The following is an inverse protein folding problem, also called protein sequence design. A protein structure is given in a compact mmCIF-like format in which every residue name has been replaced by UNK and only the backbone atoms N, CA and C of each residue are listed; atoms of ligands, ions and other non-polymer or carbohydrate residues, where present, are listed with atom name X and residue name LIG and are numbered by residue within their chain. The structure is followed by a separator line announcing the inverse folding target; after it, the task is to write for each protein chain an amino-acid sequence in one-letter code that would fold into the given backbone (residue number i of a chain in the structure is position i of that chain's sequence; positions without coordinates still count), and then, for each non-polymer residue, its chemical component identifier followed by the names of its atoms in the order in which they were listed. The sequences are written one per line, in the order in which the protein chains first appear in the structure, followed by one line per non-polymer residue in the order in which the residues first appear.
data_IF_202497663741
#
_entry.id   IF_202497663741
#
_cell.length_a   1.000
_cell.length_b   1.000
_cell.length_c   1.000
_cell.angle_alpha   90.00
_cell.angle_beta   90.00
_cell.angle_gamma   90.00
#
_symmetry.space_group_name_H-M   'P 1'
#
loop_
_entity.id
_entity.type
_entity.pdbx_description
1 polymer ?
#
# COMPACT_ATOMS: atom_id res chain seq x y z
N UNK A 1 1.25 -17.86 22.77
CA UNK A 1 1.13 -16.95 21.58
C UNK A 1 2.33 -16.70 20.94
N UNK A 2 3.25 -16.00 21.68
CA UNK A 2 3.88 -14.96 21.09
C UNK A 2 5.19 -15.86 20.63
N UNK A 3 5.55 -17.44 20.94
CA UNK A 3 6.64 -18.01 20.08
C UNK A 3 6.00 -18.56 18.78
N UNK A 4 4.39 -19.00 18.55
CA UNK A 4 3.83 -19.35 17.27
C UNK A 4 3.87 -18.04 16.22
N UNK A 5 3.67 -16.57 16.86
CA UNK A 5 3.20 -15.46 16.16
C UNK A 5 4.75 -15.46 15.60
N UNK A 6 5.82 -15.48 16.28
CA UNK A 6 7.39 -15.46 15.67
C UNK A 6 7.26 -15.57 14.68
N UNK A 7 7.01 -17.35 14.92
CA UNK A 7 7.12 -18.47 13.54
C UNK A 7 6.53 -18.29 12.64
N UNK A 8 5.33 -18.12 12.83
CA UNK A 8 4.42 -17.86 11.64
C UNK A 8 3.80 -16.66 11.24
N UNK A 9 4.27 -15.57 12.13
CA UNK A 9 3.97 -14.44 11.59
C UNK A 9 4.35 -13.69 10.20
N UNK A 10 3.65 -13.45 9.18
CA UNK A 10 4.40 -13.19 7.46
C UNK A 10 5.45 -11.70 7.64
N UNK A 11 4.72 -10.60 8.66
CA UNK A 11 5.70 -9.32 8.79
C UNK A 11 6.73 -9.42 9.95
N UNK A 12 6.45 -10.42 10.79
CA UNK A 12 8.07 -10.54 11.41
C UNK A 12 9.15 -11.56 10.84
N UNK A 13 8.46 -12.56 10.09
CA UNK A 13 9.26 -13.41 9.56
C UNK A 13 10.11 -13.22 7.65
N UNK A 14 9.13 -12.59 7.33
CA UNK A 14 9.68 -12.26 5.94
C UNK A 14 9.61 -10.90 6.08
N UNK A 15 10.80 -10.00 6.89
CA UNK A 15 11.09 -8.66 6.91
C UNK A 15 11.38 -8.42 5.25
N UNK A 16 10.42 -7.48 5.35
CA UNK A 16 10.31 -7.21 3.14
C UNK A 16 11.63 -6.78 2.91
N UNK A 17 12.39 -7.28 2.09
CA UNK A 17 13.70 -7.26 1.34
C UNK A 17 13.56 -6.00 0.76
N UNK A 18 13.56 -4.74 1.36
CA UNK A 18 13.73 -3.54 0.92
C UNK A 18 14.56 -3.46 -0.53
N UNK A 19 15.50 -4.16 -0.33
CA UNK A 19 16.44 -4.38 -1.70
C UNK A 19 15.90 -4.60 -3.00
N UNK A 20 14.79 -5.46 -2.96
CA UNK A 20 13.96 -5.84 -3.91
C UNK A 20 13.05 -4.37 -4.31
N UNK A 21 13.34 -3.53 -3.47
CA UNK A 21 12.34 -2.20 -3.86
C UNK A 21 13.36 -1.54 -4.88
N UNK A 22 14.66 -1.27 -5.33
CA UNK A 22 15.45 -0.95 -6.00
C UNK A 22 15.43 -1.59 -7.19
N UNK A 23 15.09 -2.81 -7.38
CA UNK A 23 15.40 -3.92 -8.25
C UNK A 23 13.49 -3.86 -9.23
N UNK A 24 12.90 -3.68 -8.15
CA UNK A 24 11.33 -3.90 -9.18
C UNK A 24 10.57 -2.34 -8.98
N UNK A 25 11.04 -1.44 -8.17
CA UNK A 25 10.44 0.03 -8.66
C UNK A 25 9.68 -0.02 -7.59
N UNK A 26 8.90 1.10 -7.24
CA UNK A 26 8.00 1.29 -5.89
C UNK A 26 6.56 0.50 -6.70
N UNK A 27 6.09 1.11 -7.21
CA UNK A 27 4.89 0.40 -8.25
C UNK A 27 4.83 -1.07 -7.63
N UNK A 28 5.71 -1.53 -8.89
CA UNK A 28 5.67 -3.68 -9.12
C UNK A 28 5.53 -3.74 -7.35
N UNK A 29 6.37 -3.27 -6.49
CA UNK A 29 7.04 -3.55 -4.85
C UNK A 29 5.58 -3.51 -4.24
N UNK A 30 4.96 -2.73 -4.26
CA UNK A 30 3.80 -2.36 -3.56
C UNK A 30 2.96 -3.42 -3.82
N UNK A 31 2.93 -3.37 -5.07
CA UNK A 31 1.53 -4.90 -5.70
C UNK A 31 2.11 -6.14 -5.10
N UNK A 32 3.32 -6.56 -5.46
CA UNK A 32 3.43 -7.67 -5.09
C UNK A 32 3.73 -8.32 -3.55
N UNK A 33 4.11 -7.10 -2.76
CA UNK A 33 4.13 -6.95 -1.24
C UNK A 33 2.68 -7.48 -1.00
N UNK A 34 1.51 -6.99 -1.57
CA UNK A 34 -0.06 -7.11 -0.96
C UNK A 34 -0.36 -8.72 -1.70
N UNK A 35 -0.02 -9.21 -2.73
CA UNK A 35 -0.52 -10.13 -3.19
C UNK A 35 0.99 -11.52 -2.27
N UNK A 36 1.62 -11.05 -2.21
CA UNK A 36 2.80 -11.92 -1.45
C UNK A 36 2.04 -12.25 0.30
N UNK A 37 1.34 -11.17 0.56
CA UNK A 37 0.72 -10.83 1.62
C UNK A 37 -0.53 -12.06 2.21
N UNK A 38 -1.80 -12.04 0.81
CA UNK A 38 -2.81 -12.68 0.15
C UNK A 38 -2.31 -14.10 0.89
N UNK A 39 -1.34 -14.54 -0.17
CA UNK A 39 -0.94 -15.75 -0.85
C UNK A 39 -0.37 -16.41 0.71
N UNK A 40 0.58 -16.14 1.06
CA UNK A 40 1.07 -16.21 2.78
C UNK A 40 0.04 -16.54 3.74
N UNK A 41 -1.11 -15.56 3.83
CA UNK A 41 -2.02 -15.93 4.69
C UNK A 41 -2.75 -16.72 3.98
N UNK A 42 -3.66 -17.16 2.64
CA UNK A 42 -4.23 -18.26 2.15
C UNK A 42 -3.60 -19.40 2.55
N UNK A 43 -2.14 -19.63 2.86
CA UNK A 43 -1.71 -21.17 2.94
C UNK A 43 -1.08 -21.29 4.74
N UNK A 44 -1.32 -20.43 5.57
CA UNK A 44 -1.05 -20.27 6.60
C UNK A 44 -1.90 -20.60 7.95
N UNK A 45 -2.90 -21.44 7.80
CA UNK A 45 -3.89 -21.79 8.71
C UNK A 45 -3.56 -21.56 10.48
N UNK A 46 -2.57 -21.29 10.49
CA UNK A 46 -2.16 -21.13 11.79
C UNK A 46 -2.17 -19.86 12.18
N UNK A 47 -1.30 -18.78 11.29
CA UNK A 47 -1.41 -17.63 11.40
C UNK A 47 -3.13 -17.30 11.12
N UNK A 48 -3.88 -17.66 10.54
CA UNK A 48 -5.42 -17.38 10.60
C UNK A 48 -5.95 -17.15 12.56
N UNK A 49 -5.44 -18.96 12.39
CA UNK A 49 -6.40 -18.93 13.81
C UNK A 49 -5.25 -17.54 14.96
N UNK A 50 -4.19 -16.78 14.90
CA UNK A 50 -3.38 -16.53 15.58
C UNK A 50 -4.36 -14.87 15.19
N UNK A 51 -4.64 -14.46 14.32
CA UNK A 51 -5.05 -13.27 13.72
C UNK A 51 -6.36 -13.43 14.78
N UNK A 52 -7.43 -14.16 14.68
CA UNK A 52 -8.49 -14.11 15.00
C UNK A 52 -8.32 -14.24 15.90
N UNK A 53 -7.55 -14.68 17.18
CA UNK A 53 -7.57 -14.85 18.73
C UNK A 53 -7.20 -13.40 19.15
N UNK A 54 -6.28 -12.56 18.41
CA UNK A 54 -5.78 -11.52 18.33
C UNK A 54 -6.69 -10.22 18.11
N UNK A 55 -7.26 -10.76 17.45
CA UNK A 55 -9.15 -9.90 17.23
C UNK A 55 -9.89 -9.70 18.32
N UNK A 56 -10.67 -11.35 18.78
CA UNK A 56 -11.08 -11.56 20.14
C UNK A 56 -10.60 -11.43 21.52
N UNK A 57 -9.59 -11.42 21.79
CA UNK A 57 -8.90 -11.23 23.10
C UNK A 57 -7.65 -10.38 22.89
N UNK A 58 -8.37 -9.08 23.74
CA UNK A 58 -7.33 -8.11 24.10
C UNK A 58 -6.73 -8.23 25.30
N UNK A 59 -5.22 -8.33 25.16
CA UNK A 59 -4.76 -8.63 26.18
C UNK A 59 -3.29 -8.00 25.94
N UNK A 60 -2.43 -7.34 26.98
CA UNK A 60 -0.85 -7.06 26.49
C UNK A 60 -0.03 -7.95 25.93
N UNK A 61 -0.35 -8.94 25.92
CA UNK A 61 0.41 -9.77 24.52
C UNK A 61 0.37 -9.65 23.24
N UNK A 62 -1.38 -9.82 22.75
CA UNK A 62 -1.78 -9.68 21.84
C UNK A 62 -1.60 -8.46 21.11
N UNK A 63 -1.92 -7.17 22.07
CA UNK A 63 -1.09 -5.64 21.69
C UNK A 63 0.41 -5.82 21.50
N UNK A 64 1.33 -5.97 22.01
CA UNK A 64 2.37 -6.15 21.91
C UNK A 64 2.82 -6.76 20.24
N UNK A 65 2.07 -7.58 20.36
CA UNK A 65 2.67 -8.67 18.67
C UNK A 65 2.09 -7.86 17.71
N UNK A 66 0.73 -6.96 17.99
CA UNK A 66 0.23 -6.26 16.59
C UNK A 66 1.52 -4.76 16.56
N UNK A 67 1.77 -4.56 17.47
CA UNK A 67 2.73 -3.26 17.45
C UNK A 67 3.75 -3.54 16.86
N UNK A 68 4.78 -4.64 17.46
CA UNK A 68 5.72 -5.47 16.54
C UNK A 68 5.80 -5.08 15.46
N UNK A 69 4.55 -5.69 14.39
CA UNK A 69 4.50 -6.11 13.01
C UNK A 69 4.04 -4.11 12.39
N UNK A 70 3.83 -3.47 13.44
CA UNK A 70 3.47 -1.94 12.95
C UNK A 70 5.02 -1.81 12.82
N UNK A 71 6.29 -1.56 13.73
CA UNK A 71 7.26 -1.26 13.88
C UNK A 71 8.25 -1.95 12.86
N UNK A 72 8.02 -3.07 12.43
CA UNK A 72 8.59 -3.81 11.56
C UNK A 72 8.77 -3.20 10.16
N UNK A 73 7.50 -2.89 9.89
CA UNK A 73 7.08 -2.54 8.64
C UNK A 73 7.09 -0.60 8.56
N UNK A 74 7.59 -0.07 9.79
CA UNK A 74 8.08 1.23 9.48
C UNK A 74 8.89 2.11 7.98
N UNK A 75 9.96 1.42 7.98
CA UNK A 75 10.79 1.98 7.59
C UNK A 75 10.18 1.91 5.97
N UNK A 76 9.27 0.71 5.60
CA UNK A 76 8.64 0.82 3.95
C UNK A 76 7.31 1.54 4.03
N UNK A 77 6.40 1.88 4.74
CA UNK A 77 5.67 2.95 5.27
C UNK A 77 6.30 4.03 5.11
N UNK A 78 7.29 4.72 5.77
CA UNK A 78 7.93 5.82 5.54
C UNK A 78 8.39 6.34 4.46
N UNK A 79 8.94 5.03 3.83
CA UNK A 79 9.49 4.78 2.36
C UNK A 79 8.24 5.66 1.62
N UNK A 80 6.95 4.56 1.17
CA UNK A 80 6.12 5.39 0.71
C UNK A 80 5.24 6.56 0.68
N UNK A 81 5.53 6.83 2.50
CA UNK A 81 4.65 8.27 2.42
C UNK A 81 5.41 9.42 1.80
N UNK A 82 6.99 9.10 1.77
CA UNK A 82 7.84 10.18 1.48
C UNK A 82 7.38 10.36 0.00
N UNK A 83 7.38 9.30 -0.77
CA UNK A 83 7.46 9.27 -2.53
C UNK A 83 5.61 9.80 -2.98
N UNK A 84 4.84 9.69 -1.50
CA UNK A 84 3.41 10.00 -1.78
C UNK A 84 3.20 11.54 -1.51
N UNK A 85 3.99 11.81 -0.53
CA UNK A 85 3.56 13.54 -0.24
C UNK A 85 3.71 14.66 -1.07
N UNK A 86 4.42 14.67 -2.09
CA UNK A 86 4.29 16.02 -2.98
C UNK A 86 2.96 15.57 -3.81
N UNK A 87 2.18 14.52 -4.28
CA UNK A 87 1.08 14.04 -4.76
C UNK A 87 0.04 14.36 -3.77
N UNK A 88 0.35 14.26 -2.80
CA UNK A 88 -0.95 14.78 -1.19
C UNK A 88 -1.62 13.53 -1.27
N UNK A 89 -0.98 11.90 -1.56
CA UNK A 89 -1.87 11.41 -1.45
C UNK A 89 -1.60 10.44 0.14
N UNK A 90 -2.66 10.58 1.10
CA UNK A 90 -2.42 9.74 2.32
C UNK A 90 -1.92 8.30 2.09
N UNK A 91 -0.72 7.52 1.75
CA UNK A 91 -0.61 5.99 1.31
C UNK A 91 -0.81 5.26 2.59
N UNK A 92 -0.43 5.84 3.60
CA UNK A 92 -0.74 5.26 4.79
C UNK A 92 -1.96 5.07 5.53
N UNK A 93 -3.11 5.69 4.71
CA UNK A 93 -4.30 5.13 5.13
C UNK A 93 -5.03 3.84 3.85
N UNK A 94 -4.54 4.22 2.51
CA UNK A 94 -4.88 3.43 1.95
C UNK A 94 -4.55 1.86 1.90
N UNK A 95 -2.99 2.63 2.65
CA UNK A 95 -2.25 0.63 2.76
C UNK A 95 -2.79 0.03 3.85
N UNK A 96 -3.46 0.85 5.12
CA UNK A 96 -4.30 -0.02 6.03
C UNK A 96 -5.39 -0.67 5.69
N UNK A 97 -6.30 0.58 4.61
CA UNK A 97 -7.33 -0.48 4.30
C UNK A 97 -7.05 -1.32 3.28
N UNK A 98 -6.06 -1.42 2.76
CA UNK A 98 -5.94 -2.93 1.69
C UNK A 98 -5.67 -3.91 2.70
N UNK A 99 -4.73 -3.35 3.62
CA UNK A 99 -4.01 -4.77 4.61
C UNK A 99 -5.06 -5.50 5.62
N UNK A 100 -5.60 -4.79 5.58
CA UNK A 100 -7.38 -4.68 6.65
C UNK A 100 -8.31 -5.91 5.57
N UNK A 101 -8.68 -4.85 4.69
CA UNK A 101 -8.99 -5.89 3.75
C UNK A 101 -8.53 -7.17 3.13
N UNK A 102 -7.55 -7.55 2.99
CA UNK A 102 -6.55 -8.44 2.85
C UNK A 102 -6.92 -9.36 3.79
N UNK A 103 -7.03 -9.31 5.17
CA UNK A 103 -7.04 -9.69 6.35
C UNK A 103 -8.68 -10.29 6.69
N UNK A 104 -9.26 -9.42 5.70
CA UNK A 104 -10.90 -9.93 5.86
C UNK A 104 -11.35 -10.94 5.10
N UNK A 105 -10.85 -10.55 3.74
CA UNK A 105 -10.90 -11.33 2.71
C UNK A 105 -10.71 -12.90 3.14
N UNK A 106 -9.06 -13.11 3.65
CA UNK A 106 -8.86 -14.23 4.25
C UNK A 106 -9.20 -15.13 5.51
N UNK A 107 -9.24 -14.34 6.39
CA UNK A 107 -10.28 -14.45 7.76
C UNK A 107 -12.11 -15.14 7.33
N UNK A 108 -12.39 -14.98 6.39
CA UNK A 108 -13.54 -14.92 5.71
C UNK A 108 -14.36 -15.83 4.77
N UNK A 109 -13.18 -16.06 4.20
CA UNK A 109 -13.06 -17.10 3.06
C UNK A 109 -13.90 -18.21 3.11
N UNK A 110 -13.78 -18.83 3.91
CA UNK A 110 -14.43 -20.06 4.70
C UNK A 110 -15.72 -20.14 4.88
N UNK A 111 -15.97 -19.20 5.54
CA UNK A 111 -17.63 -19.21 5.91
C UNK A 111 -18.81 -18.29 4.44
N UNK A 112 -18.32 -17.56 3.60
CA UNK A 112 -18.36 -17.01 2.75
C UNK A 112 -18.04 -16.68 1.06
N UNK A 113 -18.19 -16.38 -0.11
CA UNK A 113 -17.89 -15.77 -1.39
C UNK A 113 -18.46 -14.45 -0.70
N UNK A 114 -17.64 -13.81 -0.94
CA UNK A 114 -17.27 -12.07 -1.19
C UNK A 114 -17.51 -11.34 -2.19
N UNK A 115 -18.48 -10.90 -2.26
CA UNK A 115 -19.03 -10.03 -3.93
C UNK A 115 -18.96 -11.29 -5.13
N UNK A 116 -19.49 -12.57 -4.38
CA UNK A 116 -19.54 -13.39 -5.21
C UNK A 116 -18.05 -14.36 -5.89
N UNK A 117 -17.73 -13.80 -5.52
CA UNK A 117 -15.92 -14.44 -5.77
C UNK A 117 -15.59 -15.61 -4.44
N UNK A 118 -15.23 -16.59 -4.71
CA UNK A 118 -14.85 -17.60 -4.01
C UNK A 118 -13.45 -17.43 -4.00
N UNK A 119 -12.58 -16.89 -2.92
CA UNK A 119 -11.10 -17.06 -2.72
C UNK A 119 -10.30 -18.23 -2.11
N UNK A 120 -11.12 -19.21 -1.95
CA UNK A 120 -10.84 -20.43 -1.82
C UNK A 120 -10.43 -21.30 -3.59
N UNK A 121 -10.57 -20.37 -4.27
CA UNK A 121 -10.63 -21.53 -5.58
C UNK A 121 -9.22 -20.16 -6.42
N UNK A 122 -8.55 -21.05 -7.50
CA UNK A 122 -7.75 -20.20 -8.10
C UNK A 122 -8.21 -18.95 -8.80
N UNK A 123 -9.17 -19.22 -9.32
CA UNK A 123 -9.96 -18.42 -10.04
C UNK A 123 -10.12 -16.80 -9.36
N UNK A 124 -10.39 -17.20 -7.76
CA UNK A 124 -10.53 -16.09 -6.77
C UNK A 124 -9.08 -15.39 -6.14
N UNK A 125 -8.33 -16.01 -6.62
CA UNK A 125 -7.04 -15.64 -6.51
C UNK A 125 -6.64 -14.93 -7.40
N UNK A 126 -6.71 -15.43 -8.71
CA UNK A 126 -6.69 -14.18 -9.84
C UNK A 126 -7.12 -12.98 -9.81
N UNK A 127 -8.63 -12.97 -9.48
CA UNK A 127 -9.44 -12.29 -9.27
C UNK A 127 -8.95 -11.14 -8.36
N UNK A 128 -8.20 -11.51 -7.20
CA UNK A 128 -7.68 -10.28 -5.86
C UNK A 128 -6.33 -10.10 -7.04
N UNK A 129 -5.43 -11.09 -7.43
CA UNK A 129 -4.13 -10.63 -7.57
C UNK A 129 -4.58 -9.09 -8.81
N UNK A 130 -6.08 -9.34 -9.46
CA UNK A 130 -5.88 -8.29 -11.26
C UNK A 130 -6.71 -7.08 -9.98
N UNK A 131 -7.35 -6.84 -9.26
CA UNK A 131 -7.94 -5.99 -8.21
C UNK A 131 -7.00 -5.10 -7.65
N UNK A 132 -5.58 -5.93 -7.25
CA UNK A 132 -4.64 -5.39 -6.56
C UNK A 132 -3.89 -4.42 -7.54
N UNK A 133 -3.55 -5.33 -8.91
CA UNK A 133 -3.15 -4.73 -10.15
C UNK A 133 -3.57 -3.21 -10.10
N UNK A 134 -4.85 -3.34 -10.76
CA UNK A 134 -5.29 -1.98 -11.17
C UNK A 134 -5.68 -0.80 -9.87
N UNK A 135 -5.74 -1.37 -8.11
CA UNK A 135 -5.74 -0.47 -7.58
C UNK A 135 -4.50 -0.32 -7.52
N UNK A 136 -3.39 -0.67 -7.76
CA UNK A 136 -1.67 0.16 -7.36
C UNK A 136 -1.81 0.64 -8.42
N UNK A 137 -2.13 0.51 -9.95
CA UNK A 137 -1.86 1.63 -11.20
C UNK A 137 -2.95 2.58 -10.53
N UNK A 138 -3.94 2.88 -10.19
CA UNK A 138 -5.21 3.96 -9.84
C UNK A 138 -4.02 5.26 -9.25
N UNK A 139 -3.43 3.94 -7.66
CA UNK A 139 -2.70 4.83 -6.86
C UNK A 139 -1.77 5.46 -7.43
N UNK A 140 -0.60 5.07 -8.30
CA UNK A 140 0.28 5.50 -8.84
C UNK A 140 0.46 6.25 -9.68
N UNK A 141 -1.43 5.99 -10.55
CA UNK A 141 -1.02 7.25 -11.41
C UNK A 141 -1.41 8.64 -11.19
N UNK A 142 -1.84 8.48 -9.97
CA UNK A 142 -1.82 10.22 -8.88
C UNK A 142 -0.46 10.89 -8.73
N UNK A 143 0.46 10.07 -8.83
CA UNK A 143 1.98 10.35 -8.58
C UNK A 143 2.09 10.80 -9.89
N UNK A 144 2.26 9.75 -11.28
CA UNK A 144 2.94 10.01 -12.00
C UNK A 144 2.14 11.32 -12.73
N UNK A 145 0.88 11.29 -12.38
CA UNK A 145 0.04 13.03 -12.79
C UNK A 145 1.11 14.07 -12.64
N UNK A 146 1.15 13.76 -11.09
CA UNK A 146 1.64 14.85 -9.95
C UNK A 146 3.25 14.99 -10.75
N UNK A 147 3.58 14.20 -11.03
CA UNK A 147 5.62 14.42 -11.55
C UNK A 147 5.16 14.86 -13.37
N UNK A 148 4.59 14.72 -14.02
CA UNK A 148 4.31 15.18 -15.22
C UNK A 148 3.84 16.54 -15.45
N UNK A 149 2.95 16.90 -14.37
CA UNK A 149 2.84 18.32 -14.44
C UNK A 149 3.71 19.44 -13.91
N UNK A 150 4.05 18.80 -12.79
CA UNK A 150 5.05 19.03 -12.26
C UNK A 150 6.54 19.33 -13.29
N UNK A 151 6.70 18.68 -14.09
CA UNK A 151 8.00 18.88 -15.10
C UNK A 151 7.28 19.95 -16.45
N UNK A 152 6.22 20.09 -16.19
CA UNK A 152 5.66 20.78 -17.54
C UNK A 152 5.55 22.01 -17.21
N UNK A 153 5.24 22.81 -15.91
CA UNK A 153 5.23 23.80 -14.91
C UNK A 153 6.55 24.13 -15.17
N UNK A 154 7.42 23.13 -14.85
CA UNK A 154 9.29 23.98 -14.76
C UNK A 154 9.79 23.96 -16.17
N UNK A 155 9.14 23.60 -17.25
CA UNK A 155 9.95 23.51 -18.87
C UNK A 155 8.69 24.99 -19.05
N UNK A 156 8.01 24.99 -18.77
CA UNK A 156 7.44 26.41 -19.50
C UNK A 156 7.72 27.58 -18.84
N UNK A 157 8.30 27.35 -17.04
CA UNK A 157 8.86 28.70 -16.82
C UNK A 157 10.26 28.80 -17.13
N UNK A 158 11.45 27.86 -17.39
CA UNK A 158 12.66 27.95 -17.96
C UNK A 158 12.32 28.78 -19.69
N UNK A 159 11.40 28.05 -20.32
CA UNK A 159 10.85 28.71 -21.70
C UNK A 159 10.25 30.12 -21.52
N UNK A 160 10.50 30.74 -20.73
CA UNK A 160 10.03 32.43 -19.92
C UNK A 160 8.94 32.79 -20.29
N UNK A 161 8.04 31.69 -19.72
CA UNK A 161 6.44 31.71 -19.88
C UNK A 161 6.42 32.32 -18.19
N UNK A 162 5.36 33.67 -18.20
CA UNK A 162 4.83 34.36 -16.33
C UNK A 162 4.59 33.18 -16.05
N UNK A 163 4.65 33.42 -14.47
CA UNK A 163 3.60 32.28 -13.63
C UNK A 163 2.10 32.79 -13.73
N UNK A 164 1.72 33.90 -13.93
CA UNK A 164 0.23 33.61 -14.44
C UNK A 164 0.10 33.30 -15.41
N UNK A 165 0.62 32.84 -16.48
CA UNK A 165 0.18 32.50 -18.15
C UNK A 165 0.36 31.17 -18.03
N UNK A 166 1.05 30.33 -17.00
CA UNK A 166 1.07 28.68 -16.52
C UNK A 166 0.11 28.44 -15.87
N UNK A 167 -0.38 29.35 -14.76
CA UNK A 167 -1.39 29.23 -13.83
C UNK A 167 -2.68 29.00 -14.96
N UNK A 168 -2.63 29.81 -15.96
CA UNK A 168 -3.71 29.74 -16.72
C UNK A 168 -4.12 28.98 -17.83
N UNK A 169 -2.46 28.17 -18.01
CA UNK A 169 -2.76 27.26 -19.01
C UNK A 169 -3.19 25.79 -18.05
N UNK A 170 -2.45 25.73 -17.29
CA UNK A 170 -2.76 24.32 -16.25
C UNK A 170 -3.78 24.54 -15.52
N UNK A 171 -4.65 25.65 -15.65
CA UNK A 171 -5.98 25.42 -14.84
C UNK A 171 -5.44 25.45 -13.47
N UNK A 172 -4.60 25.62 -12.48
CA UNK A 172 -3.96 25.91 -11.69
C UNK A 172 -4.30 27.46 -10.84
N UNK A 173 -4.30 27.14 -9.21
CA UNK A 173 -4.02 28.29 -8.71
C UNK A 173 -3.00 29.02 -8.56
N UNK A 174 -2.15 29.99 -8.32
CA UNK A 174 -0.59 30.30 -8.19
C UNK A 174 0.01 29.86 -6.60
N UNK A 175 -1.11 29.20 -6.20
CA UNK A 175 -0.99 28.30 -4.59
C UNK A 175 -0.19 26.84 -5.03
N UNK A 176 -0.58 26.09 -5.81
CA UNK A 176 -0.72 24.94 -6.66
C UNK A 176 0.78 25.03 -7.44
N UNK A 177 0.64 26.06 -8.05
CA UNK A 177 1.95 26.26 -8.82
C UNK A 177 2.85 26.31 -7.45
N UNK A 178 3.13 27.01 -6.64
CA UNK A 178 4.27 27.21 -5.77
C UNK A 178 4.70 25.85 -4.96
N UNK A 179 3.28 25.17 -4.74
CA UNK A 179 3.18 23.71 -4.38
C UNK A 179 3.97 22.54 -5.00
N UNK A 180 3.85 22.90 -6.89
CA UNK A 180 4.41 22.19 -7.68
C UNK A 180 5.86 22.30 -7.77
N UNK A 181 6.62 23.77 -7.29
CA UNK A 181 7.50 24.10 -7.21
C UNK A 181 8.31 23.87 -6.03
N UNK A 182 7.96 23.74 -4.95
CA UNK A 182 8.41 22.88 -4.02
C UNK A 182 9.36 21.92 -3.82
N UNK A 183 10.19 21.86 -3.22
CA UNK A 183 10.74 20.45 -3.44
C UNK A 183 10.54 19.67 -2.12
#
# INVERSE_FOLDING_TARGET
YDKLAKQYDFWINNAIDISNLNVLGPKKFFAKTLKILFRNLSDNPVMQKLLLYEMSVINDTTKRTAETRDIMNLNLITYYETLFKPAKVNIKSIAAILIGGIYYLILHKECAKICTIDFNTPEGEKAFSEGIDFLTDTIFNRLEAYERDRNAVQQMLADGISELKVCKYMGISKNDLKMLLSK
#
